data_IF_106790085355
#
_entry.id   IF_106790085355
#
_cell.length_a   1.000
_cell.length_b   1.000
_cell.length_c   1.000
_cell.angle_alpha   90.00
_cell.angle_beta   90.00
_cell.angle_gamma   90.00
#
_symmetry.space_group_name_H-M   'P 1'
#
loop_
_entity.id
_entity.type
_entity.pdbx_description
1 polymer ?
#
# COMPACT_ATOMS: atom_id res chain seq x y z
N UNK A 1 -17.18 -23.23 18.51
CA UNK A 1 -17.64 -22.47 18.07
C UNK A 1 -17.35 -21.82 16.49
N UNK A 2 -18.24 -22.09 15.26
CA UNK A 2 -16.91 -21.81 13.56
C UNK A 2 -18.29 -20.70 13.57
N UNK A 3 -18.23 -19.46 12.82
CA UNK A 3 -18.14 -18.51 11.80
C UNK A 3 -17.99 -18.46 10.52
N UNK A 4 -19.49 -18.59 9.79
CA UNK A 4 -19.16 -17.80 8.16
C UNK A 4 -19.66 -16.81 8.53
N UNK A 5 -19.15 -16.39 7.17
CA UNK A 5 -19.26 -14.89 6.90
C UNK A 5 -19.23 -14.35 5.40
N UNK A 6 -20.24 -13.75 4.89
CA UNK A 6 -20.73 -13.74 3.32
C UNK A 6 -20.34 -11.90 2.93
N UNK A 7 -19.29 -12.30 2.13
CA UNK A 7 -18.92 -10.76 1.55
C UNK A 7 -19.14 -10.52 0.41
N UNK A 8 -19.37 -8.78 0.18
CA UNK A 8 -19.12 -8.81 -1.38
C UNK A 8 -17.59 -8.81 -1.76
N UNK A 9 -16.99 -9.06 -2.81
CA UNK A 9 -15.57 -9.26 -3.68
C UNK A 9 -14.82 -7.63 -3.12
N UNK A 10 -15.40 -6.27 -3.26
CA UNK A 10 -15.43 -5.27 -3.47
C UNK A 10 -13.73 -5.19 -4.74
N UNK A 11 -13.78 -5.91 -5.79
CA UNK A 11 -13.12 -5.87 -6.56
C UNK A 11 -13.87 -6.66 -8.05
N UNK A 12 -12.88 -6.47 -8.76
CA UNK A 12 -13.55 -7.12 -10.29
C UNK A 12 -13.11 -8.42 -10.77
N UNK A 13 -12.22 -8.81 -9.94
CA UNK A 13 -11.74 -10.67 -10.23
C UNK A 13 -12.97 -11.46 -10.25
N UNK A 14 -13.77 -11.67 -9.45
CA UNK A 14 -14.87 -12.68 -9.61
C UNK A 14 -15.58 -12.39 -11.12
N UNK A 15 -16.27 -10.70 -11.57
CA UNK A 15 -16.80 -10.70 -12.63
C UNK A 15 -15.84 -10.61 -13.90
N UNK A 16 -14.48 -10.46 -13.81
CA UNK A 16 -14.00 -10.30 -15.42
C UNK A 16 -13.23 -11.90 -15.46
N UNK A 17 -13.44 -13.01 -14.11
CA UNK A 17 -13.24 -13.95 -14.24
C UNK A 17 -14.95 -14.78 -14.66
N UNK A 18 -16.09 -14.23 -14.39
CA UNK A 18 -17.13 -14.61 -15.28
C UNK A 18 -17.52 -16.00 -13.91
N UNK A 19 -17.58 -15.91 -12.70
CA UNK A 19 -17.39 -16.53 -11.27
C UNK A 19 -18.23 -15.31 -10.77
N UNK A 20 -19.63 -16.15 -10.04
CA UNK A 20 -20.55 -16.04 -9.03
C UNK A 20 -19.99 -15.93 -7.78
N UNK A 21 -19.26 -16.78 -7.57
CA UNK A 21 -18.75 -16.87 -6.08
C UNK A 21 -17.19 -17.42 -6.10
N UNK A 22 -16.40 -16.67 -5.01
CA UNK A 22 -15.20 -16.57 -4.33
C UNK A 22 -14.95 -17.13 -3.27
N UNK A 23 -14.08 -18.25 -2.95
CA UNK A 23 -13.44 -18.80 -1.51
C UNK A 23 -12.76 -17.96 -1.17
N UNK A 24 -12.73 -17.48 0.17
CA UNK A 24 -11.46 -16.81 0.67
C UNK A 24 -10.78 -18.47 1.54
N UNK A 25 -9.27 -18.12 1.66
CA UNK A 25 -8.61 -19.16 2.00
C UNK A 25 -7.33 -18.06 3.04
N UNK A 26 -7.28 -16.59 2.93
CA UNK A 26 -6.74 -16.25 3.76
C UNK A 26 -6.80 -14.41 3.56
N UNK A 27 -6.45 -13.76 4.60
CA UNK A 27 -6.88 -12.57 4.62
C UNK A 27 -5.22 -11.97 4.56
N UNK A 28 -4.96 -11.07 3.24
CA UNK A 28 -3.53 -10.70 3.00
C UNK A 28 -3.16 -10.10 4.26
N UNK A 29 -1.65 -10.58 4.31
CA UNK A 29 -0.28 -9.77 5.41
C UNK A 29 -0.68 -8.66 4.85
N UNK A 30 0.04 -6.99 5.62
CA UNK A 30 -0.14 -5.86 5.30
C UNK A 30 0.55 -5.21 6.43
N UNK A 31 1.09 -4.18 5.64
CA UNK A 31 2.02 -3.28 6.56
C UNK A 31 1.43 -1.82 6.37
N UNK A 32 1.37 -0.79 7.11
CA UNK A 32 0.89 0.72 6.46
C UNK A 32 2.34 2.08 7.24
N UNK A 33 3.06 2.17 6.56
CA UNK A 33 4.23 3.27 6.84
C UNK A 33 3.94 4.36 6.99
N UNK A 34 3.99 5.50 7.39
CA UNK A 34 4.21 7.10 7.10
C UNK A 34 5.53 7.33 6.67
N UNK A 35 5.59 8.00 5.42
CA UNK A 35 6.86 8.63 4.69
C UNK A 35 6.56 10.27 5.26
N UNK A 36 7.64 10.68 6.04
CA UNK A 36 7.68 11.91 6.28
C UNK A 36 8.62 12.93 6.14
N UNK A 37 8.45 13.81 5.38
CA UNK A 37 9.60 15.04 4.35
C UNK A 37 9.53 15.91 5.16
N UNK A 38 11.03 16.64 5.53
CA UNK A 38 11.19 17.51 6.06
C UNK A 38 11.65 18.40 5.31
N UNK A 39 12.05 19.71 4.90
CA UNK A 39 11.99 20.82 4.32
C UNK A 39 12.09 22.38 4.49
N UNK A 40 12.06 23.30 4.30
CA UNK A 40 11.96 24.35 4.31
C UNK A 40 10.62 25.37 3.98
N UNK A 41 10.05 25.78 4.68
CA UNK A 41 8.97 26.64 4.34
C UNK A 41 9.31 28.17 3.86
N UNK A 42 9.72 28.43 2.51
CA UNK A 42 10.07 29.90 1.67
C UNK A 42 8.57 29.91 1.16
N UNK A 43 9.04 31.90 0.62
CA UNK A 43 7.63 32.24 -0.54
C UNK A 43 8.19 31.94 -2.04
N UNK A 44 6.86 31.46 -2.20
CA UNK A 44 6.90 30.57 -3.77
C UNK A 44 7.02 31.69 -4.82
N UNK A 45 7.32 32.98 -4.68
CA UNK A 45 7.42 33.66 -6.01
C UNK A 45 8.86 34.20 -5.80
N UNK A 46 9.40 34.43 -4.55
CA UNK A 46 10.59 35.22 -4.78
C UNK A 46 11.94 34.60 -4.09
N UNK A 47 11.41 33.41 -3.49
CA UNK A 47 13.01 32.47 -3.04
C UNK A 47 13.51 31.86 -4.32
N UNK A 48 14.39 31.77 -4.82
CA UNK A 48 14.82 30.95 -5.58
C UNK A 48 15.31 29.18 -5.86
N UNK A 49 14.80 28.77 -6.95
CA UNK A 49 14.58 27.36 -7.37
C UNK A 49 15.56 26.67 -6.57
N UNK A 50 16.85 26.84 -6.72
CA UNK A 50 17.94 25.99 -6.41
C UNK A 50 18.36 25.77 -5.00
N UNK A 51 17.57 27.26 -4.26
CA UNK A 51 17.95 27.00 -2.82
C UNK A 51 16.88 26.58 -1.97
N UNK A 52 15.30 25.90 -2.76
CA UNK A 52 14.24 25.32 -2.54
C UNK A 52 14.98 23.50 -1.34
N UNK A 53 14.12 23.83 -0.51
CA UNK A 53 14.07 22.32 0.19
C UNK A 53 12.30 22.06 0.14
N UNK A 54 11.80 21.70 -1.13
CA UNK A 54 10.18 21.67 -0.83
C UNK A 54 9.82 20.04 -0.65
N UNK A 55 9.49 20.00 0.59
CA UNK A 55 9.16 18.97 0.94
C UNK A 55 7.61 18.43 0.50
N UNK A 56 7.06 18.42 -0.59
CA UNK A 56 5.78 17.85 -1.35
C UNK A 56 6.86 17.54 -2.55
N UNK A 57 7.65 18.09 -3.25
CA UNK A 57 8.28 17.93 -4.62
C UNK A 57 9.28 16.55 -4.09
N UNK A 58 10.28 16.78 -3.33
CA UNK A 58 10.93 15.41 -2.63
C UNK A 58 10.03 14.26 -2.11
N UNK A 59 8.63 14.19 -1.48
CA UNK A 59 7.44 13.35 -1.03
C UNK A 59 7.49 12.62 -2.81
N UNK A 60 7.12 13.50 -3.81
CA UNK A 60 6.80 13.31 -4.91
C UNK A 60 7.62 12.40 -5.80
N UNK A 61 8.91 13.08 -5.83
CA UNK A 61 10.31 11.87 -6.26
C UNK A 61 10.62 10.41 -5.52
N UNK A 62 10.21 10.24 -4.16
CA UNK A 62 10.19 9.51 -3.66
C UNK A 62 9.07 8.47 -3.66
N UNK A 63 7.63 8.95 -3.61
CA UNK A 63 6.82 8.01 -4.26
C UNK A 63 6.88 8.00 -5.48
N UNK A 64 7.48 8.54 -6.38
CA UNK A 64 7.96 8.01 -7.96
C UNK A 64 9.13 6.39 -7.77
N UNK A 65 9.86 6.84 -6.89
CA UNK A 65 11.11 5.79 -6.88
C UNK A 65 10.74 4.80 -5.95
N UNK A 66 9.42 5.00 -5.32
CA UNK A 66 9.24 3.52 -4.44
C UNK A 66 8.02 2.51 -5.58
N UNK A 67 7.03 3.17 -6.12
CA UNK A 67 6.74 2.20 -7.57
C UNK A 67 7.55 1.79 -8.63
N UNK A 68 8.86 3.04 -9.29
CA UNK A 68 9.88 2.06 -9.78
C UNK A 68 10.75 0.68 -9.75
N UNK A 69 10.75 0.80 -7.84
CA UNK A 69 11.24 -0.03 -7.25
C UNK A 69 10.93 -0.89 -7.00
N UNK A 70 9.20 -1.04 -6.90
CA UNK A 70 8.58 -1.84 -6.38
C UNK A 70 8.41 -3.12 -7.34
N UNK A 71 7.55 -1.87 -8.29
CA UNK A 71 7.34 -2.65 -9.75
C UNK A 71 8.64 -3.51 -10.57
N UNK A 72 10.08 -3.63 -10.16
CA UNK A 72 10.96 -4.52 -10.57
C UNK A 72 11.01 -5.12 -9.85
N UNK A 73 10.04 -5.71 -8.14
CA UNK A 73 10.14 -6.64 -7.73
C UNK A 73 9.08 -7.69 -8.86
N UNK A 74 8.18 -7.54 -10.05
CA UNK A 74 7.62 -8.48 -10.70
C UNK A 74 6.62 -9.32 -10.10
N UNK A 75 5.95 -8.53 -8.88
CA UNK A 75 5.36 -9.66 -8.82
C UNK A 75 3.61 -8.83 -8.82
N UNK A 76 2.68 -9.55 -9.60
CA UNK A 76 1.85 -9.24 -9.97
C UNK A 76 0.32 -9.06 -9.25
N UNK A 77 0.38 -9.73 -8.14
CA UNK A 77 -0.31 -9.71 -7.17
C UNK A 77 -0.55 -9.22 -6.14
N UNK A 78 0.82 -8.11 -6.13
CA UNK A 78 1.24 -7.11 -4.87
C UNK A 78 0.25 -5.96 -5.14
N UNK A 79 -0.18 -5.45 -3.94
CA UNK A 79 -1.29 -3.84 -4.33
C UNK A 79 -0.55 -3.61 -3.12
N UNK A 80 -0.30 -2.08 -3.60
CA UNK A 80 0.01 -0.81 -2.83
C UNK A 80 -0.38 0.56 -3.02
N UNK A 81 -0.71 1.09 -2.12
CA UNK A 81 -1.62 2.67 -2.33
C UNK A 81 -1.27 3.69 -1.40
N UNK A 82 -1.01 4.70 -1.79
CA UNK A 82 -0.89 6.26 -0.89
C UNK A 82 -2.11 6.84 -0.97
N UNK A 83 -2.83 6.56 0.33
CA UNK A 83 -4.24 6.87 0.46
C UNK A 83 -4.39 8.14 1.61
N UNK A 84 -3.23 8.46 2.30
CA UNK A 84 -3.19 9.56 3.51
C UNK A 84 -2.65 10.42 3.26
N UNK A 85 -2.33 11.89 3.44
CA UNK A 85 -1.46 13.31 3.02
C UNK A 85 -1.75 14.13 3.60
N UNK A 86 -0.77 14.27 4.80
CA UNK A 86 -0.66 15.81 5.44
C UNK A 86 0.30 16.79 4.59
N UNK A 87 -0.40 18.08 4.54
CA UNK A 87 0.84 19.01 3.79
C UNK A 87 1.02 20.40 4.80
N UNK A 88 2.09 20.95 4.57
CA UNK A 88 2.21 22.05 6.00
C UNK A 88 3.12 23.38 4.82
N UNK A 89 2.56 24.44 5.18
CA UNK A 89 1.55 24.92 5.76
C UNK A 89 0.12 25.04 4.69
N UNK A 90 0.57 24.13 3.18
CA UNK A 90 -0.89 24.04 2.40
C UNK A 90 -1.51 25.56 2.01
N UNK A 91 -0.75 26.12 1.48
CA UNK A 91 -0.89 27.41 0.86
C UNK A 91 -0.28 27.60 -0.02
N UNK A 92 -0.84 28.24 -1.24
CA UNK A 92 -0.18 28.02 -2.84
C UNK A 92 1.05 29.48 -2.76
N UNK A 93 0.98 30.10 -1.46
CA UNK A 93 2.33 31.46 -1.93
C UNK A 93 3.27 30.59 -1.02
N UNK A 94 3.53 29.47 -0.36
CA UNK A 94 4.52 29.00 0.18
C UNK A 94 5.05 28.16 0.00
N UNK A 95 6.52 27.75 -0.56
CA UNK A 95 6.60 26.35 -0.16
C UNK A 95 6.79 25.18 0.76
N UNK A 96 6.41 24.64 0.92
CA UNK A 96 5.79 23.07 1.90
C UNK A 96 7.13 22.85 2.68
N UNK A 97 7.22 23.00 3.87
CA UNK A 97 8.58 22.45 4.82
C UNK A 97 7.90 21.10 5.33
N UNK A 98 6.75 20.63 5.58
CA UNK A 98 6.79 19.27 5.80
C UNK A 98 5.69 18.33 4.86
N UNK A 99 5.47 17.38 4.70
CA UNK A 99 4.77 16.62 3.83
C UNK A 99 4.95 15.11 4.54
N UNK A 100 3.76 14.17 4.60
CA UNK A 100 3.45 13.13 4.95
C UNK A 100 2.77 12.42 4.24
N UNK A 101 2.98 11.21 3.97
CA UNK A 101 1.45 10.58 3.53
C UNK A 101 1.68 8.86 3.85
N UNK A 102 0.69 8.08 3.79
CA UNK A 102 0.66 6.88 4.33
C UNK A 102 1.51 5.86 2.62
N UNK A 103 1.80 4.76 3.55
CA UNK A 103 2.40 3.57 1.87
C UNK A 103 1.75 2.40 2.68
N UNK A 104 0.61 1.90 2.10
CA UNK A 104 -0.33 0.69 2.71
C UNK A 104 0.42 -0.63 1.46
N UNK A 105 1.06 -1.89 2.07
CA UNK A 105 1.10 -2.56 0.94
C UNK A 105 0.80 -3.87 1.60
N UNK A 106 0.36 -4.66 0.21
CA UNK A 106 -0.53 -6.40 0.94
C UNK A 106 0.04 -7.25 0.10
N UNK A 107 -0.05 -8.45 0.61
CA UNK A 107 0.21 -9.60 0.04
C UNK A 107 0.25 -10.70 1.07
N UNK A 108 0.04 -12.17 -0.02
CA UNK A 108 0.06 -13.05 0.70
C UNK A 108 1.11 -13.59 1.30
N UNK A 109 2.44 -13.67 0.54
CA UNK A 109 3.72 -13.87 0.95
C UNK A 109 4.18 -12.72 1.68
N UNK A 110 4.47 -13.04 3.01
CA UNK A 110 5.74 -12.06 4.06
C UNK A 110 6.75 -11.88 3.27
N UNK A 111 7.47 -12.44 2.68
CA UNK A 111 8.85 -11.97 2.38
C UNK A 111 8.59 -11.34 1.10
N UNK A 112 7.97 -10.92 0.39
CA UNK A 112 7.44 -9.91 -0.52
C UNK A 112 6.74 -8.79 0.12
N UNK A 113 6.42 -8.43 1.34
CA UNK A 113 5.77 -7.71 1.88
C UNK A 113 7.56 -7.37 2.29
N UNK A 114 8.63 -7.93 2.89
CA UNK A 114 9.69 -7.82 3.66
C UNK A 114 10.64 -6.93 2.70
N UNK A 115 10.69 -7.21 1.58
CA UNK A 115 11.43 -6.73 0.60
C UNK A 115 10.54 -5.37 -0.26
N UNK A 116 9.70 -5.40 0.15
CA UNK A 116 8.52 -3.71 -0.28
C UNK A 116 9.06 -2.89 0.89
N UNK A 117 9.25 -3.43 2.10
CA UNK A 117 9.49 -2.59 3.10
C UNK A 117 10.94 -2.52 3.28
N UNK A 118 11.62 -3.04 2.71
CA UNK A 118 13.34 -2.92 2.40
C UNK A 118 13.22 -1.69 1.63
N UNK A 119 12.76 -1.60 0.51
CA UNK A 119 12.53 -0.37 -0.41
C UNK A 119 12.38 0.82 0.25
N UNK A 120 11.09 0.79 0.99
CA UNK A 120 10.33 1.72 1.83
C UNK A 120 11.23 2.54 2.74
N UNK A 121 11.82 1.61 3.73
CA UNK A 121 12.70 1.99 4.53
C UNK A 121 14.08 2.65 3.82
N UNK A 122 14.84 2.31 2.57
CA UNK A 122 15.60 3.16 1.83
C UNK A 122 15.08 4.21 1.40
N UNK A 123 14.67 4.86 1.51
CA UNK A 123 13.96 6.50 1.94
C UNK A 123 14.61 7.42 2.75
N UNK A 124 14.82 6.56 3.96
CA UNK A 124 15.39 7.42 4.94
C UNK A 124 17.00 7.79 4.62
N UNK A 125 17.53 7.09 3.96
CA UNK A 125 18.97 7.15 3.36
C UNK A 125 19.59 8.11 2.09
N UNK A 126 18.41 8.02 1.79
CA UNK A 126 18.37 9.42 0.47
C UNK A 126 18.43 10.71 0.94
N UNK A 127 18.94 11.60 0.18
CA UNK A 127 18.32 12.90 -0.17
C UNK A 127 17.41 12.94 -0.97
N UNK A 128 16.13 13.65 -1.21
CA UNK A 128 15.33 13.86 -1.64
C UNK A 128 14.66 15.39 -1.46
N UNK A 129 15.48 16.32 -2.90
CA UNK A 129 15.20 17.60 -3.29
C UNK A 129 15.62 18.53 -2.31
N UNK A 130 16.82 17.42 -1.41
CA UNK A 130 17.48 18.15 -0.35
C UNK A 130 16.19 18.58 1.18
N UNK A 131 15.64 17.64 1.07
CA UNK A 131 14.94 17.30 2.67
C UNK A 131 15.18 15.81 3.03
N UNK A 132 15.01 15.76 4.05
CA UNK A 132 15.04 14.58 5.04
C UNK A 132 14.23 14.10 5.37
N UNK A 133 14.00 12.84 4.92
CA UNK A 133 12.91 11.66 5.40
C UNK A 133 13.34 10.61 6.48
N UNK A 134 11.96 10.45 6.85
CA UNK A 134 11.30 9.75 8.16
C UNK A 134 10.96 8.71 7.66
N UNK A 135 10.62 7.38 7.95
CA UNK A 135 9.99 6.55 7.72
C UNK A 135 8.90 5.93 8.56
N UNK A 136 8.16 6.11 9.20
CA UNK A 136 7.55 5.52 10.25
C UNK A 136 6.52 4.32 10.19
N UNK A 137 6.50 3.60 11.68
CA UNK A 137 5.37 2.37 11.35
C UNK A 137 4.26 2.65 11.55
N UNK A 138 3.36 2.77 10.97
CA UNK A 138 2.28 2.74 11.62
C UNK A 138 1.35 1.78 11.78
N UNK A 139 1.32 0.67 11.55
CA UNK A 139 0.59 -0.72 11.73
C UNK A 139 0.46 -1.65 10.93
N UNK A 140 0.99 -3.33 11.02
CA UNK A 140 1.21 -4.05 10.21
C UNK A 140 0.16 -5.56 11.14
N UNK A 141 -0.37 -6.41 9.90
CA UNK A 141 -1.00 -7.23 10.51
C UNK A 141 -0.29 -8.89 9.11
N UNK A 142 0.21 -9.83 9.95
CA UNK A 142 0.82 -10.73 9.36
C UNK A 142 -0.32 -11.36 8.13
N UNK A 143 -0.38 -12.60 7.63
CA UNK A 143 -1.54 -12.93 6.72
C UNK A 143 -1.63 -13.78 7.59
N UNK A 144 -3.23 -14.24 7.62
CA UNK A 144 -3.95 -15.02 8.58
C UNK A 144 -5.08 -15.92 7.32
N UNK A 145 -4.37 -17.03 7.78
CA UNK A 145 -5.11 -18.54 6.61
C UNK A 145 -6.12 -18.52 7.76
N UNK A 146 -7.02 -19.23 6.93
CA UNK A 146 -8.65 -19.97 7.52
C UNK A 146 -8.26 -20.92 7.63
N UNK A 147 -8.83 -22.13 8.16
CA UNK A 147 -8.80 -23.67 8.60
C UNK A 147 -9.38 -24.07 7.33
N UNK A 148 -8.17 -25.05 7.07
CA UNK A 148 -8.32 -25.68 5.62
C UNK A 148 -9.82 -26.31 5.61
N UNK A 149 -9.82 -27.47 6.80
CA UNK A 149 -11.13 -28.04 6.75
C UNK A 149 -12.13 -26.88 6.52
N UNK A 150 -12.67 -26.02 7.14
CA UNK A 150 -13.75 -25.05 7.24
C UNK A 150 -13.86 -24.68 5.55
N UNK A 151 -12.68 -23.95 5.04
CA UNK A 151 -12.30 -23.42 3.68
C UNK A 151 -12.70 -24.91 2.56
N UNK A 152 -12.61 -26.06 2.96
CA UNK A 152 -12.97 -27.24 1.92
C UNK A 152 -14.39 -27.73 1.76
N UNK A 153 -14.94 -27.16 3.07
CA UNK A 153 -16.53 -27.27 3.20
C UNK A 153 -17.30 -26.02 2.42
N UNK A 154 -16.89 -25.34 2.19
CA UNK A 154 -17.47 -23.46 1.89
C UNK A 154 -16.92 -24.03 0.27
N UNK A 155 -16.10 -24.79 -0.05
CA UNK A 155 -15.70 -24.67 -1.35
C UNK A 155 -16.77 -25.98 -2.02
N UNK A 156 -16.92 -27.12 -1.20
CA UNK A 156 -17.91 -28.02 -1.55
C UNK A 156 -19.23 -27.46 -2.02
N UNK A 157 -19.53 -26.53 -1.02
CA UNK A 157 -20.78 -25.93 -0.80
C UNK A 157 -21.27 -25.10 -2.34
N UNK A 158 -19.87 -24.16 -2.60
CA UNK A 158 -19.44 -23.30 -3.45
C UNK A 158 -20.23 -23.90 -5.17
N UNK A 159 -19.39 -25.05 -5.13
CA UNK A 159 -19.09 -26.41 -6.05
C UNK A 159 -20.56 -26.91 -6.50
N UNK A 160 -21.66 -27.16 -5.47
CA UNK A 160 -22.71 -27.41 -5.81
C UNK A 160 -23.81 -26.22 -6.22
N UNK A 161 -23.50 -25.47 -6.00
CA UNK A 161 -24.14 -24.23 -6.66
C UNK A 161 -23.65 -23.16 -7.82
N UNK A 162 -22.26 -23.26 -8.01
CA UNK A 162 -22.01 -22.32 -8.90
C UNK A 162 -20.26 -23.32 -9.78
N UNK A 163 -20.59 -23.11 -11.01
CA UNK A 163 -19.67 -24.15 -11.71
C UNK A 163 -18.34 -23.50 -11.92
N UNK A 164 -17.85 -22.16 -10.78
CA UNK A 164 -16.79 -22.03 -11.35
C UNK A 164 -16.06 -21.24 -9.88
N UNK A 165 -14.90 -22.06 -9.42
CA UNK A 165 -14.18 -21.54 -8.66
C UNK A 165 -12.58 -20.38 -8.87
N UNK A 166 -12.78 -19.61 -7.92
CA UNK A 166 -11.81 -18.69 -7.69
C UNK A 166 -11.61 -18.68 -6.43
N UNK A 167 -10.02 -18.49 -6.35
CA UNK A 167 -9.13 -17.92 -4.89
C UNK A 167 -9.66 -16.58 -4.79
N UNK A 168 -10.04 -16.35 -4.01
CA UNK A 168 -10.59 -15.06 -3.45
C UNK A 168 -9.78 -14.58 -2.19
N UNK A 169 -9.00 -13.58 -2.08
CA UNK A 169 -7.99 -12.54 -0.86
C UNK A 169 -8.69 -11.33 -0.40
N UNK A 170 -9.17 -11.53 0.81
CA UNK A 170 -10.17 -10.38 0.86
C UNK A 170 -8.60 -9.58 1.50
N UNK A 171 -9.03 -8.44 1.41
CA UNK A 171 -8.25 -7.15 1.49
C UNK A 171 -8.10 -6.19 2.87
#
# INVERSE_FOLDING_TARGET
MYMFETHIEQGPILEDAGNDIGVVDCVLGMFNYRLKFYGQTTHAGTFPMPKRRDAFFAASQALCYLHEEIDKLGYSDLVYTTGEVVCHPCVHTCVPDFFDFSFDSRHEDPKVLEKVLAIVKSCEEKTWAGCTCKVEKAWNRDTVYWDKKLVSYVKASAEAVSYTHLRAHET
#
